data_IF_820052221664
#
_entry.id   IF_820052221664
#
_cell.length_a   1.000
_cell.length_b   1.000
_cell.length_c   1.000
_cell.angle_alpha   90.00
_cell.angle_beta   90.00
_cell.angle_gamma   90.00
#
_symmetry.space_group_name_H-M   'P 1'
#
loop_
_entity.id
_entity.type
_entity.pdbx_description
1 polymer ?
#
# COMPACT_ATOMS: atom_id res chain seq x y z
N UNK A 1 -20.25 12.19 -8.43
CA UNK A 1 -19.96 10.59 -8.21
C UNK A 1 -18.31 11.00 -8.14
N UNK A 2 -17.93 10.54 -6.97
CA UNK A 2 -16.20 10.89 -6.76
C UNK A 2 -15.42 9.49 -7.58
N UNK A 3 -14.41 9.66 -8.50
CA UNK A 3 -14.00 8.61 -8.99
C UNK A 3 -12.61 8.74 -7.99
N UNK A 4 -12.10 7.08 -8.18
CA UNK A 4 -11.04 6.73 -7.20
C UNK A 4 -10.23 6.97 -8.56
N UNK A 5 -8.69 8.06 -7.60
CA UNK A 5 -7.74 7.80 -8.89
C UNK A 5 -6.49 7.06 -8.32
N UNK A 6 -5.78 6.14 -9.57
CA UNK A 6 -5.27 5.11 -8.88
C UNK A 6 -3.73 6.01 -9.83
N UNK A 7 -2.57 5.79 -9.30
CA UNK A 7 -1.27 5.89 -10.37
C UNK A 7 -0.47 5.01 -10.27
N UNK A 8 0.42 5.11 -10.82
CA UNK A 8 1.82 3.78 -10.81
C UNK A 8 2.52 4.07 -10.06
N UNK A 9 3.06 3.18 -9.73
CA UNK A 9 4.17 2.91 -8.48
C UNK A 9 5.10 4.18 -8.67
N UNK A 10 5.62 4.57 -9.84
CA UNK A 10 6.89 5.50 -10.38
C UNK A 10 6.25 7.28 -9.67
N UNK A 11 5.10 6.97 -10.25
CA UNK A 11 4.33 8.35 -10.06
C UNK A 11 4.35 8.45 -8.16
N UNK A 12 3.82 7.08 -7.86
CA UNK A 12 3.58 6.83 -6.28
C UNK A 12 4.62 7.38 -5.67
N UNK A 13 5.88 6.56 -5.93
CA UNK A 13 7.10 7.21 -5.35
C UNK A 13 7.89 8.34 -4.92
N UNK A 14 7.36 8.75 -6.66
CA UNK A 14 8.25 10.43 -6.57
C UNK A 14 7.22 10.93 -5.55
N UNK A 15 5.91 10.75 -5.79
CA UNK A 15 5.30 11.70 -4.37
C UNK A 15 5.64 11.75 -2.94
N UNK A 16 5.71 10.44 -2.56
CA UNK A 16 6.11 10.21 -1.51
C UNK A 16 7.55 11.01 -1.00
N UNK A 17 8.84 11.17 -2.38
CA UNK A 17 9.97 11.25 -1.91
C UNK A 17 9.49 13.20 -2.05
N UNK A 18 9.14 12.88 -2.68
CA UNK A 18 8.88 15.12 -2.45
C UNK A 18 7.86 15.10 -1.45
N UNK A 19 7.26 14.72 -0.64
CA UNK A 19 6.54 14.52 0.54
C UNK A 19 4.94 15.19 -0.01
N UNK A 20 5.02 15.18 -1.44
CA UNK A 20 3.37 15.60 -1.71
C UNK A 20 2.25 14.47 -1.01
N UNK A 21 2.48 13.07 -0.57
CA UNK A 21 1.62 12.19 0.15
C UNK A 21 1.95 11.70 1.26
N UNK A 22 1.84 10.85 2.16
CA UNK A 22 1.58 9.93 3.06
C UNK A 22 1.50 8.40 2.44
N UNK A 23 1.91 7.46 3.00
CA UNK A 23 2.26 6.14 3.10
C UNK A 23 0.39 5.86 3.20
N UNK A 24 -0.71 6.62 3.52
CA UNK A 24 -2.04 6.23 3.37
C UNK A 24 -2.62 6.48 2.33
N UNK A 25 -1.99 7.66 1.40
CA UNK A 25 -2.33 8.06 0.48
C UNK A 25 -2.02 6.86 -0.85
N UNK A 26 -0.57 6.39 -0.08
CA UNK A 26 -0.09 5.14 -1.39
C UNK A 26 -0.95 4.53 -1.68
N UNK A 27 -1.31 3.70 -0.39
CA UNK A 27 -1.85 2.30 -0.19
C UNK A 27 -3.49 2.50 -0.80
N UNK A 28 -3.99 3.90 -0.70
CA UNK A 28 -5.14 4.21 -0.92
C UNK A 28 -5.29 4.51 -2.62
N UNK A 29 -4.01 4.99 -2.95
CA UNK A 29 -3.98 5.52 -4.52
C UNK A 29 -3.42 4.26 -5.46
N UNK A 30 -2.90 3.21 -4.73
CA UNK A 30 -2.01 1.85 -5.73
C UNK A 30 -2.55 1.27 -6.16
N UNK A 31 -3.64 1.35 -6.09
CA UNK A 31 -4.91 -0.27 -6.44
C UNK A 31 -6.11 0.00 -5.82
N UNK A 32 -7.13 -0.77 -6.39
CA UNK A 32 -8.81 -0.92 -5.58
C UNK A 32 -8.04 -2.33 -4.28
N UNK A 33 -7.27 -3.12 -5.40
CA UNK A 33 -7.18 -4.02 -4.26
C UNK A 33 -6.26 -3.96 -3.22
N UNK A 34 -5.31 -3.34 -3.65
CA UNK A 34 -4.66 -3.07 -2.34
C UNK A 34 -5.09 -1.72 -1.32
N UNK A 35 -6.11 -1.31 -1.44
CA UNK A 35 -6.76 -0.18 -0.76
C UNK A 35 -7.72 -1.25 0.02
N UNK A 36 -8.48 -2.45 -0.50
CA UNK A 36 -9.36 -3.12 0.28
C UNK A 36 -8.65 -4.31 1.06
N UNK A 37 -7.24 -4.85 0.64
CA UNK A 37 -6.61 -5.69 1.34
C UNK A 37 -6.11 -4.97 2.70
N UNK A 38 -5.54 -3.33 2.72
CA UNK A 38 -4.99 -2.40 3.73
C UNK A 38 -6.34 -2.52 4.46
N UNK A 39 -7.23 -2.64 4.27
CA UNK A 39 -8.61 -1.94 5.38
C UNK A 39 -9.08 -2.93 5.61
N UNK A 40 -9.12 -4.28 5.32
CA UNK A 40 -9.42 -5.66 5.53
C UNK A 40 -8.30 -6.18 6.75
N UNK A 41 -7.10 -5.82 6.57
CA UNK A 41 -6.16 -5.85 7.50
C UNK A 41 -5.60 -5.28 9.00
N UNK A 42 -6.20 -3.95 8.59
CA UNK A 42 -6.52 -3.12 9.93
C UNK A 42 -7.51 -3.64 10.69
N UNK A 43 -8.57 -3.75 9.68
CA UNK A 43 -10.41 -4.45 10.81
C UNK A 43 -9.76 -5.71 11.45
N UNK A 44 -9.02 -6.63 10.78
CA UNK A 44 -8.70 -8.01 11.42
C UNK A 44 -7.67 -7.79 12.32
N UNK A 45 -7.08 -6.48 12.54
CA UNK A 45 -5.82 -6.73 13.63
C UNK A 45 -6.28 -5.70 14.43
N UNK A 46 -7.20 -5.12 14.22
CA UNK A 46 -7.85 -4.16 15.05
C UNK A 46 -7.13 -2.94 15.01
N UNK A 47 -6.48 -2.17 13.83
CA UNK A 47 -5.71 -1.23 13.74
C UNK A 47 -6.06 -0.05 13.19
N UNK A 48 -6.11 1.25 13.64
CA UNK A 48 -6.51 2.24 12.69
C UNK A 48 -6.06 2.31 11.59
N UNK A 49 -6.54 3.45 10.47
CA UNK A 49 -6.20 2.94 9.36
C UNK A 49 -5.48 4.88 9.34
N UNK A 50 -4.46 4.49 9.02
CA UNK A 50 -3.45 6.03 9.29
C UNK A 50 -2.38 5.49 8.70
N UNK A 51 -1.37 6.34 8.39
CA UNK A 51 -0.05 7.11 7.83
C UNK A 51 0.93 5.58 8.31
N UNK A 52 0.74 5.48 9.99
CA UNK A 52 1.44 4.81 10.19
C UNK A 52 1.35 2.89 10.20
N UNK A 53 -0.14 2.63 9.98
CA UNK A 53 -0.12 1.51 9.68
C UNK A 53 -0.10 0.84 8.24
N UNK A 54 -0.27 2.16 7.59
CA UNK A 54 0.34 1.93 5.97
C UNK A 54 1.29 1.64 5.72
N UNK A 55 1.97 2.36 6.53
CA UNK A 55 3.66 1.79 5.98
C UNK A 55 3.97 0.86 6.52
N UNK A 56 3.17 0.41 7.34
CA UNK A 56 3.47 -1.36 8.42
C UNK A 56 2.84 -1.96 7.39
N UNK A 57 1.53 -2.13 6.84
CA UNK A 57 1.07 -2.89 5.92
C UNK A 57 2.36 -3.31 4.45
N UNK A 58 2.52 -1.96 4.03
CA UNK A 58 3.62 -2.08 3.13
C UNK A 58 4.70 -2.80 3.06
N UNK A 59 5.31 -2.49 4.50
CA UNK A 59 6.47 -3.50 4.61
C UNK A 59 6.18 -4.44 4.40
N UNK A 60 4.67 -5.25 5.24
CA UNK A 60 4.52 -6.90 4.98
C UNK A 60 4.54 -6.97 4.00
N UNK A 61 4.24 -5.99 2.97
CA UNK A 61 3.44 -6.66 1.62
C UNK A 61 5.14 -6.66 0.78
N UNK A 62 5.41 -5.89 0.76
CA UNK A 62 7.06 -6.01 0.86
C UNK A 62 8.04 -7.53 0.84
N UNK A 63 7.94 -7.58 2.13
CA UNK A 63 8.51 -8.90 2.33
C UNK A 63 7.69 -10.60 1.83
N UNK A 64 6.33 -10.26 1.98
CA UNK A 64 5.53 -11.63 1.29
C UNK A 64 5.93 -11.56 -0.24
N UNK A 65 6.60 -10.22 -1.34
CA UNK A 65 6.83 -10.22 -2.08
C UNK A 65 8.38 -10.99 -2.80
N UNK A 66 8.63 -10.88 -2.05
CA UNK A 66 10.78 -11.12 -2.11
C UNK A 66 10.52 -12.68 -1.94
N UNK A 67 9.75 -13.01 -1.02
CA UNK A 67 9.62 -14.41 -0.70
C UNK A 67 8.84 -15.40 -1.88
N UNK A 68 7.98 -14.73 -2.11
CA UNK A 68 7.22 -14.71 -3.45
C UNK A 68 8.33 -15.25 -4.77
N UNK A 69 8.99 -14.28 -4.77
CA UNK A 69 10.01 -14.09 -6.10
C UNK A 69 10.87 -14.95 -5.84
N UNK A 70 11.46 -15.70 -4.59
CA UNK A 70 12.68 -16.29 -4.14
C UNK A 70 11.70 -17.60 -4.41
N UNK A 71 10.90 -17.68 -4.34
CA UNK A 71 10.42 -19.13 -4.30
C UNK A 71 9.89 -19.52 -5.35
N UNK A 72 8.99 -18.61 -6.38
CA UNK A 72 8.51 -18.70 -7.91
C UNK A 72 9.60 -18.84 -9.05
N UNK A 73 10.98 -18.49 -8.40
CA UNK A 73 12.27 -18.52 -9.14
C UNK A 73 12.70 -19.97 -9.47
N UNK A 74 12.23 -20.52 -9.58
CA UNK A 74 12.77 -22.18 -10.10
C UNK A 74 12.40 -22.73 -11.44
#
# INVERSE_FOLDING_TARGET
MAKEKFYSVDVLVEKIQNGEIGWLDYVNHYSRSMKREYAQWCSDEGKSICDDTAEEFLALKSVEMEEAMEKGDL
#
